data_IF_604511269054
#
_entry.id   IF_604511269054
#
_cell.length_a   1.000
_cell.length_b   1.000
_cell.length_c   1.000
_cell.angle_alpha   90.00
_cell.angle_beta   90.00
_cell.angle_gamma   90.00
#
_symmetry.space_group_name_H-M   'P 1'
#
loop_
_entity.id
_entity.type
_entity.pdbx_description
1 polymer ?
#
# COMPACT_ATOMS: atom_id res chain seq x y z
N UNK A 1 -2.44 16.31 1.25
CA UNK A 1 -2.85 16.01 2.42
C UNK A 1 -3.89 16.06 2.88
N UNK A 2 -4.86 17.02 2.74
CA UNK A 2 -6.19 17.77 3.01
C UNK A 2 -7.23 16.57 1.52
N UNK A 3 -6.77 15.91 0.53
CA UNK A 3 -7.19 14.97 -0.35
C UNK A 3 -7.78 13.55 0.42
N UNK A 4 -6.61 13.38 1.27
CA UNK A 4 -7.07 12.18 2.18
C UNK A 4 -7.70 12.61 3.42
N UNK A 5 -7.91 13.54 4.01
CA UNK A 5 -8.59 14.19 5.24
C UNK A 5 -7.53 13.90 6.23
N UNK A 6 -6.22 13.87 6.30
CA UNK A 6 -5.83 13.43 7.18
C UNK A 6 -5.12 14.57 7.91
N UNK A 7 -5.21 13.98 9.42
CA UNK A 7 -5.55 15.11 11.01
C UNK A 7 -4.16 14.44 11.90
N UNK A 8 -4.17 15.50 12.88
CA UNK A 8 -3.27 14.93 13.87
C UNK A 8 -4.17 14.68 15.49
N UNK A 9 -3.84 13.81 16.13
CA UNK A 9 -4.60 13.85 17.44
C UNK A 9 -3.48 13.74 18.43
N UNK A 10 -3.90 15.35 18.79
CA UNK A 10 -2.50 15.94 19.96
C UNK A 10 -2.44 14.83 20.97
N UNK A 11 -3.69 14.23 21.55
CA UNK A 11 -3.83 13.65 23.35
C UNK A 11 -3.70 12.48 22.89
N UNK A 12 -3.52 11.89 21.67
CA UNK A 12 -2.75 10.33 21.41
C UNK A 12 -1.28 10.55 20.68
N UNK A 13 -1.23 11.59 20.05
CA UNK A 13 0.52 11.60 19.42
C UNK A 13 0.36 10.26 17.92
N UNK A 14 -1.24 10.32 17.27
CA UNK A 14 -1.30 9.78 16.34
C UNK A 14 -1.86 10.59 15.13
N UNK A 15 -1.05 10.16 14.03
CA UNK A 15 -1.82 10.39 12.51
C UNK A 15 -3.16 9.73 12.27
N UNK A 16 -4.31 10.53 12.26
CA UNK A 16 -5.31 10.38 12.02
C UNK A 16 -5.81 9.98 10.36
N UNK A 17 -6.20 8.91 9.88
CA UNK A 17 -6.16 8.12 8.65
C UNK A 17 -7.55 7.33 8.66
N UNK A 18 -8.40 8.52 7.75
CA UNK A 18 -9.64 8.07 7.90
C UNK A 18 -9.90 6.72 6.01
N UNK A 19 -10.45 5.73 6.45
CA UNK A 19 -10.80 4.69 5.51
C UNK A 19 -12.33 5.03 4.92
N UNK A 20 -11.98 5.21 3.34
CA UNK A 20 -13.23 5.39 2.36
C UNK A 20 -13.65 3.85 1.85
N UNK A 21 -14.62 3.71 1.51
CA UNK A 21 -14.58 2.68 0.34
C UNK A 21 -14.95 3.11 -1.15
N UNK A 22 -14.80 2.41 -1.79
CA UNK A 22 -15.01 2.98 -3.18
C UNK A 22 -15.66 3.90 -3.34
N UNK A 23 -16.65 3.77 -2.88
CA UNK A 23 -17.77 4.95 -3.19
C UNK A 23 -17.52 6.34 -2.45
N UNK A 24 -16.09 6.65 -1.78
CA UNK A 24 -15.94 7.56 -0.82
C UNK A 24 -17.05 7.75 0.67
N UNK A 25 -17.65 6.45 0.71
CA UNK A 25 -18.11 6.36 2.28
C UNK A 25 -17.25 5.84 2.96
N UNK A 26 -17.21 6.84 4.36
CA UNK A 26 -16.52 6.09 5.58
C UNK A 26 -16.72 5.29 6.40
N UNK A 27 -15.44 4.43 6.11
CA UNK A 27 -15.67 2.61 6.94
C UNK A 27 -14.73 2.72 8.43
N UNK A 28 -14.14 3.40 8.47
CA UNK A 28 -13.18 3.18 9.21
C UNK A 28 -12.35 4.51 9.52
N UNK A 29 -11.37 4.09 11.09
CA UNK A 29 -10.21 4.98 11.03
C UNK A 29 -9.08 4.63 11.78
N UNK A 30 -7.84 4.65 11.11
CA UNK A 30 -6.73 4.23 11.63
C UNK A 30 -5.82 5.39 12.36
N UNK A 31 -5.40 5.04 13.12
CA UNK A 31 -4.31 6.29 13.95
C UNK A 31 -2.98 5.26 13.40
N UNK A 32 -2.28 6.13 13.35
CA UNK A 32 -0.66 5.49 12.92
C UNK A 32 0.15 6.30 14.11
N UNK A 33 0.74 6.00 15.03
CA UNK A 33 1.65 6.53 16.39
C UNK A 33 2.81 6.82 15.49
N UNK A 34 3.07 8.19 16.29
CA UNK A 34 4.90 8.48 16.05
C UNK A 34 5.59 8.32 17.09
N UNK A 35 4.82 7.91 18.07
CA UNK A 35 6.17 7.29 19.59
C UNK A 35 6.67 5.86 19.09
N UNK A 36 7.82 6.11 18.99
CA UNK A 36 8.68 4.65 18.56
C UNK A 36 8.43 3.57 19.65
N UNK A 37 7.87 3.76 20.41
CA UNK A 37 8.24 2.66 21.54
C UNK A 37 6.54 2.11 21.59
N UNK A 38 5.85 2.68 21.36
CA UNK A 38 4.16 2.29 21.08
C UNK A 38 4.40 1.32 19.97
N UNK A 39 5.03 2.16 18.84
CA UNK A 39 4.86 1.71 17.57
C UNK A 39 5.46 0.17 17.64
N UNK A 40 6.91 0.29 18.32
CA UNK A 40 7.47 -1.14 18.41
C UNK A 40 6.60 -2.43 19.43
N UNK A 41 5.83 -1.89 20.21
CA UNK A 41 5.24 -2.69 21.22
C UNK A 41 3.60 -3.25 20.18
N UNK A 42 3.25 -2.43 19.77
CA UNK A 42 1.83 -2.54 19.17
C UNK A 42 1.66 -2.67 17.67
N UNK A 43 2.64 -2.25 16.73
CA UNK A 43 2.49 -1.91 15.74
C UNK A 43 2.29 -0.40 15.88
N UNK A 44 2.76 0.06 14.54
CA UNK A 44 2.83 1.51 13.39
C UNK A 44 1.29 2.09 13.67
N UNK A 45 -0.05 0.96 13.16
CA UNK A 45 -1.02 1.61 12.72
C UNK A 45 -2.13 0.27 13.81
N UNK A 46 -2.85 1.32 14.15
CA UNK A 46 -4.04 0.86 15.10
C UNK A 46 -5.53 0.99 14.62
N UNK A 47 -6.06 0.79 14.73
CA UNK A 47 -7.84 1.33 15.05
C UNK A 47 -7.75 2.27 16.22
N UNK A 48 -8.34 3.76 16.31
CA UNK A 48 -8.45 4.59 16.87
C UNK A 48 -9.52 4.73 17.97
N UNK A 49 -9.37 5.16 18.93
CA UNK A 49 -10.83 4.59 20.09
C UNK A 49 -10.70 6.65 20.34
N UNK A 50 -12.20 6.52 19.85
CA UNK A 50 -12.31 8.09 20.29
C UNK A 50 -14.00 8.18 21.35
N UNK A 51 -14.08 8.72 22.57
CA UNK A 51 -14.59 8.77 23.54
C UNK A 51 -15.87 7.35 23.90
N UNK A 52 -14.28 6.08 23.74
CA UNK A 52 -14.98 4.93 23.60
C UNK A 52 -15.22 4.14 22.54
N UNK A 53 -15.52 4.77 21.66
CA UNK A 53 -16.10 3.99 20.22
C UNK A 53 -14.48 3.76 19.38
N UNK A 54 -14.37 2.41 19.16
CA UNK A 54 -13.57 1.86 18.63
C UNK A 54 -13.92 2.31 16.79
N UNK A 55 -13.28 2.93 15.94
CA UNK A 55 -13.67 2.75 14.48
C UNK A 55 -12.67 1.72 14.08
N UNK A 56 -13.29 1.08 13.78
CA UNK A 56 -12.22 -0.25 13.24
C UNK A 56 -13.49 -0.58 11.99
N UNK A 57 -12.34 -1.32 10.59
CA UNK A 57 -13.82 -2.28 9.79
C UNK A 57 -12.46 -3.16 9.13
N UNK A 58 -13.04 -4.45 8.60
CA UNK A 58 -11.86 -5.33 7.95
C UNK A 58 -11.00 -5.01 6.76
N UNK A 59 -10.15 -4.81 7.12
CA UNK A 59 -8.94 -4.23 6.16
C UNK A 59 -9.01 -4.53 4.81
N UNK A 60 -8.84 -6.34 4.52
CA UNK A 60 -9.41 -7.47 3.50
C UNK A 60 -10.61 -6.98 3.18
N UNK A 61 -11.66 -6.03 3.13
CA UNK A 61 -12.89 -6.01 2.42
C UNK A 61 -12.71 -4.19 1.93
N UNK A 62 -11.44 -3.60 1.75
CA UNK A 62 -11.37 -2.35 1.27
C UNK A 62 -9.75 -2.47 0.76
N UNK A 63 -9.41 -1.49 -0.36
CA UNK A 63 -8.49 -0.70 -0.92
C UNK A 63 -8.03 0.61 -0.23
N UNK A 64 -7.20 1.00 0.54
CA UNK A 64 -7.04 2.70 1.00
C UNK A 64 -6.48 3.51 -0.21
N UNK A 65 -7.00 4.15 -0.71
CA UNK A 65 -6.99 5.36 -1.91
C UNK A 65 -7.71 4.62 -2.81
N UNK A 66 -8.61 3.54 -3.00
CA UNK A 66 -9.29 3.51 -3.88
C UNK A 66 -10.34 4.32 -4.54
N UNK A 67 -11.17 4.80 -3.82
CA UNK A 67 -12.49 6.05 -4.39
C UNK A 67 -11.44 7.47 -4.51
N UNK A 68 -10.19 7.75 -4.25
CA UNK A 68 -9.50 8.78 -5.43
C UNK A 68 -8.85 8.02 -6.54
N UNK A 69 -8.47 7.12 -7.07
CA UNK A 69 -7.91 5.88 -7.27
C UNK A 69 -8.23 5.62 -9.20
N UNK A 70 -9.65 5.21 -8.40
CA UNK A 70 -10.19 4.45 -9.30
C UNK A 70 -10.59 4.43 -10.66
N UNK A 71 -10.67 6.14 -11.00
CA UNK A 71 -10.96 6.66 -12.17
C UNK A 71 -9.52 6.44 -12.86
N UNK A 72 -8.83 6.81 -12.59
CA UNK A 72 -6.99 6.98 -13.44
C UNK A 72 -7.10 5.33 -13.71
N UNK A 73 -7.10 4.50 -12.60
CA UNK A 73 -6.88 3.02 -12.38
C UNK A 73 -8.03 2.47 -13.53
N UNK A 74 -9.01 2.71 -13.91
CA UNK A 74 -10.26 2.09 -14.73
C UNK A 74 -9.41 2.90 -16.71
N UNK A 75 -8.98 3.97 -16.50
CA UNK A 75 -8.72 4.81 -17.46
C UNK A 75 -7.26 4.18 -17.88
N UNK A 76 -6.07 4.29 -17.22
CA UNK A 76 -5.31 3.41 -17.18
C UNK A 76 -5.15 1.97 -17.62
N UNK A 77 -5.87 1.22 -17.19
CA UNK A 77 -6.22 -0.31 -16.90
C UNK A 77 -5.11 -0.77 -16.14
N UNK A 78 -4.12 -0.09 -15.13
CA UNK A 78 -3.23 -0.51 -14.10
C UNK A 78 -3.23 0.25 -12.98
N UNK A 79 -3.07 -0.46 -11.93
CA UNK A 79 -2.80 -0.01 -10.73
C UNK A 79 -1.36 -0.87 -9.64
N UNK A 80 -1.25 0.34 -9.15
CA UNK A 80 0.23 -0.25 -7.91
C UNK A 80 -0.36 -0.30 -6.67
N UNK A 81 0.29 -1.65 -6.29
CA UNK A 81 -0.39 -2.27 -4.83
C UNK A 81 0.37 -2.06 -3.82
N UNK A 82 0.22 -1.14 -2.96
CA UNK A 82 1.25 -1.06 -2.09
C UNK A 82 0.78 -1.93 -0.26
N UNK A 83 1.52 -1.54 0.52
CA UNK A 83 1.33 -2.13 2.10
C UNK A 83 0.58 -1.37 2.75
N UNK A 84 1.06 -0.39 2.87
CA UNK A 84 0.31 0.72 3.56
C UNK A 84 -0.24 2.51 2.94
N UNK A 85 -0.96 2.74 4.21
CA UNK A 85 -1.46 4.18 3.77
C UNK A 85 -0.21 4.95 3.65
N UNK A 86 0.84 5.43 3.83
CA UNK A 86 1.98 6.00 3.65
C UNK A 86 2.38 5.77 2.34
N UNK A 87 1.97 4.84 1.98
CA UNK A 87 2.89 4.73 0.16
C UNK A 87 1.49 5.26 -0.25
N UNK A 88 0.41 5.11 -0.45
CA UNK A 88 -0.41 5.78 -1.61
C UNK A 88 -0.02 7.31 -1.13
N UNK A 89 -0.14 8.01 0.33
CA UNK A 89 0.11 9.37 0.79
C UNK A 89 1.30 10.35 -0.63
N UNK A 90 2.02 8.87 0.30
CA UNK A 90 4.02 9.60 -0.93
C UNK A 90 3.79 9.43 -2.55
N UNK A 91 2.72 8.28 -2.98
CA UNK A 91 2.89 8.40 -4.84
C UNK A 91 1.82 9.63 -4.60
N UNK A 92 0.28 9.88 -4.09
CA UNK A 92 -0.07 11.40 -4.76
C UNK A 92 0.97 12.39 -4.20
N UNK A 93 2.11 12.38 -3.40
CA UNK A 93 2.22 13.61 -3.19
C UNK A 93 3.50 14.29 -4.38
N UNK A 94 4.05 13.10 -4.99
CA UNK A 94 4.71 12.43 -5.79
C UNK A 94 4.24 12.78 -7.12
N UNK A 95 3.26 12.28 -7.75
CA UNK A 95 2.70 12.81 -8.63
C UNK A 95 1.22 13.37 -8.61
N UNK A 96 0.69 14.12 -7.76
CA UNK A 96 -0.69 14.38 -7.77
C UNK A 96 -1.49 13.78 -7.84
N UNK A 97 -2.57 13.95 -6.83
CA UNK A 97 -3.90 13.42 -6.58
C UNK A 97 -4.93 12.74 -8.11
N UNK A 98 -4.86 13.66 -9.01
CA UNK A 98 -5.13 13.33 -10.21
C UNK A 98 -4.48 12.30 -11.05
N UNK A 99 -3.37 11.88 -10.88
CA UNK A 99 -2.67 11.01 -11.17
C UNK A 99 -2.55 9.69 -10.32
N UNK A 100 -3.05 10.10 -9.53
CA UNK A 100 -2.82 8.83 -8.58
C UNK A 100 -3.81 7.66 -8.68
N UNK A 101 -2.71 5.82 -9.51
CA UNK A 101 -3.23 4.68 -9.57
C UNK A 101 -2.67 3.86 -8.46
N UNK A 102 -2.22 4.44 -7.07
CA UNK A 102 -1.59 3.32 -5.90
C UNK A 102 -2.93 3.29 -5.09
N UNK A 103 -2.73 2.34 -4.60
CA UNK A 103 -3.68 2.06 -3.23
C UNK A 103 -2.70 0.98 -2.42
N UNK A 104 -3.70 0.65 -1.19
CA UNK A 104 -3.03 -0.21 -0.13
C UNK A 104 -3.75 -0.95 0.29
N UNK A 105 -3.49 -2.35 0.14
CA UNK A 105 -3.93 -3.42 1.25
C UNK A 105 -4.10 -3.51 2.61
N UNK A 106 -2.95 -2.59 3.42
CA UNK A 106 -2.95 -2.66 4.66
C UNK A 106 -2.63 -3.60 5.44
N UNK A 107 -1.78 -4.42 4.38
CA UNK A 107 -0.59 -5.56 4.66
C UNK A 107 -0.21 -6.17 3.92
N UNK A 108 0.85 -7.04 4.16
CA UNK A 108 1.45 -7.45 3.44
C UNK A 108 1.01 -9.21 2.43
N UNK A 109 -0.36 -8.98 2.08
CA UNK A 109 -1.24 -10.24 1.53
C UNK A 109 -2.36 -9.13 0.75
N UNK A 110 -2.93 -9.59 -0.18
CA UNK A 110 -4.16 -9.12 -1.03
C UNK A 110 -5.31 -9.96 -0.88
N UNK A 111 -6.06 -10.13 -0.42
CA UNK A 111 -7.75 -10.55 -0.26
C UNK A 111 -8.08 -10.62 -1.44
N UNK A 112 -9.35 -12.22 -1.69
CA UNK A 112 -10.03 -12.24 -2.51
C UNK A 112 -10.95 -11.01 -3.10
N UNK A 113 -11.15 -10.72 -2.03
CA UNK A 113 -12.10 -9.19 -2.38
C UNK A 113 -11.35 -8.09 -2.53
N UNK A 114 -10.60 -7.77 -2.62
CA UNK A 114 -9.58 -6.75 -2.60
C UNK A 114 -9.31 -6.90 -4.53
N UNK A 115 -9.40 -7.96 -4.40
CA UNK A 115 -8.56 -8.67 -5.99
C UNK A 115 -9.96 -8.25 -6.79
N UNK A 116 -10.93 -9.14 -6.60
CA UNK A 116 -12.82 -8.29 -7.29
C UNK A 116 -12.69 -7.30 -7.89
N UNK A 117 -12.47 -6.22 -6.21
CA UNK A 117 -12.55 -5.06 -6.67
C UNK A 117 -11.81 -4.20 -7.82
N UNK A 118 -10.42 -4.34 -7.50
CA UNK A 118 -9.69 -4.12 -8.74
C UNK A 118 -9.88 -4.68 -10.63
N UNK A 119 -10.44 -6.20 -10.46
CA UNK A 119 -10.94 -6.54 -11.63
C UNK A 119 -12.00 -5.92 -12.13
N UNK A 120 -13.28 -5.69 -11.33
CA UNK A 120 -14.21 -5.07 -12.14
C UNK A 120 -14.26 -3.48 -12.15
N UNK A 121 -13.14 -2.68 -11.85
CA UNK A 121 -11.98 -1.61 -13.01
C UNK A 121 -11.26 -1.79 -13.95
N UNK A 122 -11.40 -3.38 -14.24
CA UNK A 122 -10.82 -3.39 -15.70
C UNK A 122 -9.21 -3.12 -15.67
N UNK A 123 -8.91 -4.05 -14.95
CA UNK A 123 -7.31 -3.68 -14.51
C UNK A 123 -6.58 -5.06 -14.96
N UNK A 124 -6.05 -4.55 -16.09
CA UNK A 124 -4.75 -5.55 -16.94
C UNK A 124 -3.09 -5.40 -16.65
N UNK A 125 -3.13 -4.68 -16.02
CA UNK A 125 -1.67 -4.74 -14.81
C UNK A 125 -1.55 -3.90 -13.66
N UNK A 126 -1.02 -5.25 -12.83
CA UNK A 126 -1.00 -5.41 -11.29
C UNK A 126 0.73 -4.82 -10.87
N UNK A 127 1.19 -3.95 -10.61
CA UNK A 127 2.38 -3.61 -10.13
C UNK A 127 2.15 -3.31 -8.49
N UNK A 128 3.59 -4.59 -8.05
CA UNK A 128 3.18 -4.81 -6.41
C UNK A 128 4.38 -3.64 -6.00
N UNK A 129 4.14 -2.91 -5.16
CA UNK A 129 4.96 -1.97 -4.64
C UNK A 129 5.17 -2.34 -3.09
N UNK A 130 5.45 -3.55 -2.66
CA UNK A 130 5.50 -3.80 -1.10
C UNK A 130 6.96 -3.63 -0.43
N UNK A 131 7.10 -3.52 1.01
CA UNK A 131 8.53 -3.15 1.38
C UNK A 131 9.43 -4.85 1.40
N UNK A 132 10.28 -4.06 1.79
CA UNK A 132 11.49 -4.93 1.29
C UNK A 132 11.54 -5.55 2.98
N UNK A 133 11.71 -7.27 2.39
CA UNK A 133 12.05 -7.74 3.94
C UNK A 133 13.00 -8.42 4.42
N UNK A 134 14.16 -8.27 3.82
CA UNK A 134 15.62 -8.54 3.06
C UNK A 134 16.86 -7.40 3.56
N UNK A 135 17.76 -7.91 4.25
CA UNK A 135 18.81 -6.98 4.02
C UNK A 135 20.16 -7.74 2.96
N UNK A 136 20.12 -9.03 3.35
CA UNK A 136 21.13 -9.77 1.91
C UNK A 136 20.65 -11.20 1.30
N UNK A 137 21.24 -10.51 0.03
CA UNK A 137 20.92 -11.58 -1.30
C UNK A 137 21.06 -12.88 -0.91
N UNK A 138 20.40 -13.43 -0.95
CA UNK A 138 20.06 -15.30 -0.77
C UNK A 138 20.30 -15.89 0.53
N UNK A 139 19.79 -14.82 1.25
CA UNK A 139 19.46 -15.09 2.99
C UNK A 139 18.13 -15.68 2.34
N UNK A 140 17.95 -16.44 3.87
CA UNK A 140 16.18 -17.19 4.04
C UNK A 140 15.51 -16.27 3.81
N UNK A 141 15.45 -14.96 4.36
CA UNK A 141 14.49 -13.57 4.57
C UNK A 141 14.21 -13.77 2.69
N UNK A 142 15.40 -13.28 2.01
CA UNK A 142 14.98 -13.25 0.73
C UNK A 142 14.88 -14.06 -0.09
N UNK A 143 15.12 -15.37 0.25
CA UNK A 143 14.12 -16.54 -0.53
C UNK A 143 12.83 -16.54 -0.10
N UNK A 144 12.39 -16.40 1.10
CA UNK A 144 10.96 -16.34 1.69
C UNK A 144 10.29 -14.89 0.89
N UNK A 145 11.12 -13.83 1.03
CA UNK A 145 10.78 -12.55 0.18
C UNK A 145 9.82 -13.07 -1.80
N UNK A 146 11.01 -13.73 -1.96
CA UNK A 146 10.68 -14.26 -3.88
C UNK A 146 9.42 -15.30 -3.61
N UNK A 147 9.36 -16.22 -2.90
CA UNK A 147 7.85 -16.98 -2.26
C UNK A 147 7.00 -16.34 -2.47
N UNK A 148 6.90 -15.12 -1.55
CA UNK A 148 6.06 -14.40 -1.23
C UNK A 148 5.30 -13.60 -2.19
N UNK A 149 6.16 -12.72 -3.20
CA UNK A 149 5.83 -12.49 -4.30
C UNK A 149 5.17 -13.48 -5.49
N UNK A 150 5.82 -14.61 -5.29
CA UNK A 150 5.06 -15.48 -6.61
C UNK A 150 3.70 -16.18 -6.01
N UNK A 151 3.56 -16.16 -4.50
CA UNK A 151 2.40 -16.64 -3.87
C UNK A 151 1.60 -15.44 -4.70
N UNK A 152 1.67 -14.05 -4.05
CA UNK A 152 0.71 -12.86 -4.24
C UNK A 152 0.51 -13.26 -6.14
N UNK A 153 1.21 -13.59 -7.03
CA UNK A 153 0.51 -14.07 -8.82
C UNK A 153 -0.29 -14.70 -8.71
N UNK A 154 -0.15 -15.67 -7.81
CA UNK A 154 -1.09 -16.77 -7.86
C UNK A 154 -2.73 -16.18 -7.28
N UNK A 155 -2.50 -15.18 -6.82
CA UNK A 155 -4.49 -15.03 -6.47
C UNK A 155 -4.90 -14.09 -7.61
N UNK A 156 -4.30 -13.55 -8.53
CA UNK A 156 -4.55 -12.59 -9.87
C UNK A 156 -5.01 -13.93 -10.83
N UNK A 157 -5.84 -13.22 -11.63
CA UNK A 157 -6.41 -14.23 -12.99
C UNK A 157 -5.62 -14.23 -14.03
N UNK A 158 -5.31 -15.14 -15.07
CA UNK A 158 -3.83 -15.38 -15.25
C UNK A 158 -4.02 -14.63 -16.52
N UNK A 159 -5.00 -14.09 -17.22
CA UNK A 159 -4.43 -12.48 -18.04
C UNK A 159 -4.43 -11.57 -17.81
N UNK A 160 -3.67 -11.09 -16.25
CA UNK A 160 -4.26 -9.99 -15.39
C UNK A 160 -2.00 -10.39 -15.56
N UNK A 161 -1.70 -8.93 -16.74
CA UNK A 161 0.07 -8.77 -16.29
C UNK A 161 0.72 -8.53 -14.60
N UNK A 162 1.36 -9.41 -14.29
CA UNK A 162 1.88 -9.21 -12.62
C UNK A 162 3.25 -8.20 -12.67
N UNK A 163 3.46 -7.31 -12.55
CA UNK A 163 4.84 -6.88 -12.00
C UNK A 163 5.41 -6.51 -10.51
N UNK A 164 6.32 -6.59 -10.45
CA UNK A 164 6.86 -6.14 -8.98
C UNK A 164 7.85 -5.09 -9.26
N UNK A 165 7.99 -3.97 -7.72
CA UNK A 165 8.95 -3.18 -8.01
C UNK A 165 10.00 -3.70 -6.95
N UNK A 166 10.95 -4.32 -7.27
CA UNK A 166 12.10 -5.26 -6.89
C UNK A 166 13.48 -4.50 -6.71
N UNK A 167 14.27 -4.53 -5.47
CA UNK A 167 15.34 -4.41 -5.57
C UNK A 167 16.94 -5.48 -5.73
N UNK A 168 16.88 -5.60 -7.22
CA UNK A 168 17.49 -7.06 -7.25
C UNK A 168 18.96 -6.88 -7.09
N UNK A 169 19.37 -5.70 -6.69
CA UNK A 169 21.07 -5.25 -6.37
C UNK A 169 21.34 -5.10 -5.59
N UNK A 170 20.24 -5.07 -4.16
CA UNK A 170 20.19 -4.41 -3.09
C UNK A 170 20.68 -3.11 -2.59
N UNK A 171 20.72 -1.86 -3.27
CA UNK A 171 21.50 -1.08 -3.17
C UNK A 171 20.23 0.02 -3.59
N UNK A 172 18.90 0.02 -3.25
CA UNK A 172 18.29 1.11 -3.67
C UNK A 172 17.08 1.19 -2.68
N UNK A 173 17.04 -0.02 -1.21
CA UNK A 173 15.86 0.02 -0.25
C UNK A 173 17.05 -0.41 0.83
N UNK A 174 16.50 -0.04 2.08
CA UNK A 174 17.05 -0.40 3.06
C UNK A 174 15.61 -1.64 3.44
N UNK A 175 15.77 -2.28 4.26
CA UNK A 175 15.27 -3.66 5.33
C UNK A 175 13.63 -2.88 5.76
N UNK A 176 12.68 -3.16 5.00
CA UNK A 176 11.02 -2.27 5.61
C UNK A 176 10.87 -0.92 5.08
N UNK A 177 12.05 -0.60 4.27
CA UNK A 177 11.33 0.17 3.07
C UNK A 177 10.42 -0.08 1.92
N UNK A 178 9.49 0.84 2.06
CA UNK A 178 8.33 0.41 0.74
C UNK A 178 9.27 1.71 -0.61
N UNK A 179 9.17 0.81 -2.07
CA UNK A 179 9.65 1.85 -3.26
C UNK A 179 9.57 3.42 -2.91
N UNK A 180 8.66 3.77 -2.63
CA UNK A 180 7.99 5.23 -2.20
C UNK A 180 8.90 5.68 -0.99
N UNK A 181 8.85 5.03 -0.43
CA UNK A 181 10.25 5.60 0.74
C UNK A 181 11.07 6.44 0.75
N UNK A 182 12.19 6.24 -0.17
CA UNK A 182 13.34 6.62 -0.41
C UNK A 182 13.02 7.70 -1.83
N UNK A 183 12.51 8.40 -1.85
CA UNK A 183 11.83 9.51 -2.79
C UNK A 183 11.46 8.93 -4.32
N UNK A 184 10.95 10.07 -4.95
CA UNK A 184 10.30 9.76 -6.23
C UNK A 184 11.24 9.51 -7.42
N UNK A 185 12.33 9.59 -7.24
CA UNK A 185 13.50 9.47 -8.29
C UNK A 185 13.99 7.58 -8.18
N UNK A 186 13.98 6.99 -7.05
CA UNK A 186 14.31 5.91 -7.05
C UNK A 186 12.80 5.00 -7.36
N UNK A 187 11.61 5.08 -6.43
CA UNK A 187 10.79 5.20 -7.34
C UNK A 187 10.22 4.88 -8.42
N UNK A 188 10.60 5.90 -9.68
CA UNK A 188 11.03 5.64 -11.00
C UNK A 188 11.86 5.08 -11.63
N UNK A 189 13.44 4.77 -11.09
CA UNK A 189 13.98 4.08 -11.35
C UNK A 189 13.26 2.17 -11.26
N UNK A 190 13.08 1.95 -10.06
CA UNK A 190 12.50 0.78 -9.56
C UNK A 190 11.16 0.52 -10.90
N UNK A 191 10.06 1.61 -10.67
CA UNK A 191 9.08 1.23 -12.07
C UNK A 191 9.54 1.22 -13.07
N UNK A 192 10.60 1.53 -13.91
CA UNK A 192 10.89 1.28 -15.05
C UNK A 192 11.94 0.07 -15.09
N UNK A 193 12.15 -0.39 -14.24
CA UNK A 193 13.30 -1.17 -14.52
C UNK A 193 12.20 -2.42 -13.44
N UNK A 194 11.18 -2.64 -13.09
CA UNK A 194 10.22 -3.67 -12.81
C UNK A 194 10.23 -5.00 -12.98
N UNK A 195 10.27 -5.96 -12.42
CA UNK A 195 10.25 -7.33 -13.03
C UNK A 195 8.71 -7.97 -12.82
N UNK A 196 8.68 -8.61 -14.36
CA UNK A 196 7.76 -9.26 -14.44
C UNK A 196 7.24 -10.71 -13.57
N UNK A 197 6.58 -11.06 -13.26
CA UNK A 197 6.14 -11.77 -12.20
C UNK A 197 5.94 -13.64 -13.18
#
# INVERSE_FOLDING_TARGET
>A
MDAFEIKYHLGQDKIIIPHRNINGELIGVRGRTVVKEEAELFGKYRPIVIEGTMYTHPLSYNLYGLNKAKNNISLMKKVIIAESEKSVLLYSSYFGIENNICVACCGSSISKYQVDLLMSLGVEEIIIAFDKEFEILGSKEHVQNVKSLCKLKEKFPPCVKISCLYDSENNLLNLKDSPLDRGKEVFLTMFNNRIIL
#
